data_IF_215302920168
#
_entry.id   IF_215302920168
#
_cell.length_a   1.000
_cell.length_b   1.000
_cell.length_c   1.000
_cell.angle_alpha   90.00
_cell.angle_beta   90.00
_cell.angle_gamma   90.00
#
_symmetry.space_group_name_H-M   'P 1'
#
loop_
_entity.id
_entity.type
_entity.pdbx_description
1 polymer ?
#
# COMPACT_ATOMS: atom_id res chain seq x y z
N UNK A 1 -15.14 -38.45 41.27
CA UNK A 1 -14.66 -38.88 39.63
C UNK A 1 -15.44 -38.76 38.50
N UNK A 2 -14.83 -38.65 37.25
CA UNK A 2 -15.52 -37.59 36.47
C UNK A 2 -16.27 -38.42 35.80
N UNK A 3 -17.18 -37.58 34.86
CA UNK A 3 -18.45 -37.30 34.23
C UNK A 3 -17.65 -36.64 32.55
N UNK A 4 -17.07 -37.07 31.92
CA UNK A 4 -17.53 -36.40 30.38
C UNK A 4 -18.86 -35.89 30.09
N UNK A 5 -18.39 -34.42 29.20
CA UNK A 5 -19.01 -34.22 28.62
C UNK A 5 -19.22 -33.79 27.19
N UNK A 6 -20.35 -33.79 26.29
CA UNK A 6 -20.51 -33.94 24.99
C UNK A 6 -19.90 -32.91 24.47
N UNK A 7 -18.57 -32.72 23.58
CA UNK A 7 -18.08 -31.94 22.97
C UNK A 7 -19.21 -30.90 21.77
N UNK A 8 -19.07 -29.38 21.88
CA UNK A 8 -19.79 -28.42 20.64
C UNK A 8 -19.29 -28.98 19.44
N UNK A 9 -20.14 -29.06 18.46
CA UNK A 9 -20.03 -28.97 17.07
C UNK A 9 -19.08 -27.83 16.15
N UNK A 10 -18.11 -28.15 15.77
CA UNK A 10 -17.57 -27.25 15.06
C UNK A 10 -18.08 -26.59 13.92
N UNK A 11 -18.62 -25.45 13.10
CA UNK A 11 -19.24 -25.08 12.22
C UNK A 11 -19.02 -24.59 11.32
N UNK A 12 -18.69 -25.60 9.84
CA UNK A 12 -17.77 -25.36 9.10
C UNK A 12 -18.53 -24.21 7.94
N UNK A 13 -17.83 -23.61 8.68
CA UNK A 13 -18.05 -21.62 7.13
C UNK A 13 -18.59 -22.55 5.68
N UNK A 14 -19.69 -22.52 4.86
CA UNK A 14 -20.41 -22.90 3.73
C UNK A 14 -20.00 -21.89 3.03
N UNK A 15 -19.31 -22.34 2.11
CA UNK A 15 -18.94 -21.37 0.87
C UNK A 15 -19.48 -20.72 0.44
N UNK A 16 -20.24 -19.43 0.56
CA UNK A 16 -21.13 -18.42 -0.46
C UNK A 16 -21.14 -18.75 -1.96
N UNK A 17 -21.93 -19.50 -2.52
CA UNK A 17 -21.52 -19.42 -4.11
C UNK A 17 -22.17 -17.61 -4.67
N UNK A 18 -21.21 -16.84 -5.47
CA UNK A 18 -21.10 -16.01 -5.73
C UNK A 18 -21.77 -15.95 -7.20
N UNK A 19 -22.88 -15.34 -6.88
CA UNK A 19 -23.62 -15.09 -8.04
C UNK A 19 -23.08 -14.66 -9.86
N UNK A 20 -23.24 -14.75 -10.75
CA UNK A 20 -22.75 -14.53 -11.89
C UNK A 20 -22.77 -12.66 -12.00
N UNK A 21 -23.81 -11.87 -11.51
CA UNK A 21 -23.32 -10.65 -11.21
C UNK A 21 -22.01 -10.38 -10.70
N UNK A 22 -21.69 -10.45 -9.57
CA UNK A 22 -20.39 -10.20 -8.37
C UNK A 22 -19.36 -10.59 -9.54
N UNK A 23 -19.30 -11.24 -10.86
CA UNK A 23 -18.48 -11.71 -11.78
C UNK A 23 -17.52 -10.50 -12.25
N UNK A 24 -18.23 -9.10 -12.43
CA UNK A 24 -17.93 -8.60 -13.61
C UNK A 24 -17.29 -6.99 -12.85
N UNK A 25 -17.25 -7.18 -11.66
CA UNK A 25 -17.09 -5.82 -10.72
C UNK A 25 -15.53 -5.68 -9.79
N UNK A 26 -14.86 -6.42 -10.56
CA UNK A 26 -13.13 -6.60 -9.57
C UNK A 26 -12.52 -5.75 -10.46
N UNK A 27 -12.15 -4.49 -9.83
CA UNK A 27 -11.31 -3.39 -9.91
C UNK A 27 -9.98 -4.13 -10.06
N UNK A 28 -9.39 -3.98 -11.33
CA UNK A 28 -8.21 -4.52 -12.19
C UNK A 28 -7.23 -3.05 -12.00
N UNK A 29 -7.56 -2.00 -11.24
CA UNK A 29 -6.57 -0.89 -11.84
C UNK A 29 -5.28 -1.32 -10.38
N UNK A 30 -4.49 0.14 -10.08
CA UNK A 30 -3.93 0.76 -9.15
C UNK A 30 -4.93 -0.28 -7.64
N UNK A 31 -3.49 -0.51 -6.46
CA UNK A 31 -3.93 -1.31 -5.34
C UNK A 31 -5.03 0.24 -4.73
N UNK A 32 -5.80 -0.02 -4.18
CA UNK A 32 -6.82 1.25 -3.47
C UNK A 32 -5.83 1.83 -2.11
N UNK A 33 -5.68 3.14 -2.27
CA UNK A 33 -4.51 3.73 -1.32
C UNK A 33 -5.04 3.52 -0.19
N UNK A 34 -4.28 3.29 0.39
CA UNK A 34 -4.44 2.90 2.51
C UNK A 34 -5.25 4.13 2.58
N UNK A 35 -6.10 4.08 3.23
CA UNK A 35 -7.38 4.85 4.30
C UNK A 35 -6.35 5.95 5.05
N UNK A 36 -5.67 4.72 5.66
CA UNK A 36 -5.31 5.33 7.16
C UNK A 36 -3.93 6.28 6.88
N UNK A 37 -3.00 6.10 5.75
CA UNK A 37 -2.03 7.08 4.89
C UNK A 37 -2.56 7.88 4.37
N UNK A 38 -3.71 8.52 4.30
CA UNK A 38 -4.01 9.43 3.49
C UNK A 38 -3.74 11.14 3.73
N UNK A 39 -3.02 12.07 3.37
CA UNK A 39 -2.61 12.86 3.51
C UNK A 39 -3.63 14.24 3.57
N UNK A 40 -3.24 14.98 4.80
CA UNK A 40 -4.66 15.98 4.50
C UNK A 40 -5.16 16.52 3.37
N UNK A 41 -4.45 16.60 1.88
CA UNK A 41 -4.40 17.15 0.72
C UNK A 41 -5.33 15.98 -0.02
N UNK A 42 -4.93 14.84 0.48
CA UNK A 42 -5.63 13.66 -0.15
C UNK A 42 -6.73 13.40 0.25
N UNK A 43 -6.96 13.13 1.42
CA UNK A 43 -8.37 13.07 2.10
C UNK A 43 -9.18 14.61 1.88
N UNK A 44 -8.52 15.33 1.63
CA UNK A 44 -9.59 17.04 1.31
C UNK A 44 -10.36 16.91 -0.21
N UNK A 45 -9.36 16.49 -1.00
CA UNK A 45 -9.81 15.77 -2.68
C UNK A 45 -10.54 15.32 -2.41
N UNK A 46 -10.12 13.46 -2.21
CA UNK A 46 -11.39 12.77 -2.10
C UNK A 46 -12.87 13.28 -1.46
N UNK A 47 -12.74 13.90 -0.30
CA UNK A 47 -13.80 14.04 0.29
C UNK A 47 -14.76 15.17 -1.53
N UNK A 48 -13.92 16.29 -1.81
CA UNK A 48 -14.92 17.13 -2.71
C UNK A 48 -15.24 16.37 -3.81
N UNK A 49 -14.26 15.48 -4.07
CA UNK A 49 -14.40 14.56 -5.56
C UNK A 49 -15.57 13.74 -5.17
N UNK A 50 -15.23 12.97 -4.18
CA UNK A 50 -16.72 12.47 -3.78
C UNK A 50 -18.11 13.06 -3.50
N UNK A 51 -18.25 14.07 -2.69
CA UNK A 51 -19.36 14.60 -2.99
C UNK A 51 -19.81 15.38 -4.13
N UNK A 52 -19.02 15.51 -5.29
CA UNK A 52 -18.81 16.09 -6.47
C UNK A 52 -19.76 15.14 -7.45
N UNK A 53 -19.31 14.00 -7.21
CA UNK A 53 -19.63 12.55 -8.05
C UNK A 53 -21.21 12.05 -7.73
N UNK A 54 -21.06 12.02 -6.60
CA UNK A 54 -22.10 11.28 -5.95
C UNK A 54 -23.35 12.30 -6.10
N UNK A 55 -22.90 13.50 -5.82
CA UNK A 55 -24.08 14.61 -5.85
C UNK A 55 -24.74 15.17 -7.42
N UNK A 56 -23.48 15.21 -8.31
CA UNK A 56 -24.00 15.89 -9.49
C UNK A 56 -23.99 14.41 -10.55
N UNK A 57 -23.08 13.47 -10.60
CA UNK A 57 -23.33 12.81 -11.72
C UNK A 57 -24.34 11.64 -11.55
N UNK A 58 -23.89 10.93 -10.15
CA UNK A 58 -25.19 9.82 -9.74
C UNK A 58 -26.39 10.54 -9.09
N UNK A 59 -26.58 12.05 -9.22
CA UNK A 59 -27.72 12.28 -8.56
C UNK A 59 -28.64 12.14 -7.36
N UNK A 60 -27.17 11.38 -6.38
CA UNK A 60 -27.48 11.25 -5.07
C UNK A 60 -27.52 12.64 -3.86
N UNK A 61 -28.68 13.07 -4.09
CA UNK A 61 -28.35 14.91 -3.60
C UNK A 61 -28.46 14.61 -1.85
N UNK A 62 -29.22 13.76 -1.54
CA UNK A 62 -29.27 13.47 -0.02
C UNK A 62 -27.81 12.82 0.68
N UNK A 63 -27.39 12.11 -0.27
CA UNK A 63 -26.05 11.55 -0.26
C UNK A 63 -24.62 12.72 -0.01
N UNK A 64 -25.05 13.75 -0.85
CA UNK A 64 -23.92 14.88 -1.38
C UNK A 64 -23.82 15.02 -0.06
N UNK A 65 -25.17 15.74 0.57
CA UNK A 65 -25.36 17.13 1.89
C UNK A 65 -24.72 16.29 3.02
N UNK A 66 -25.05 14.80 3.16
CA UNK A 66 -24.74 14.00 4.50
C UNK A 66 -22.99 13.77 4.54
N UNK A 67 -22.60 13.90 3.27
CA UNK A 67 -21.11 13.97 2.82
C UNK A 67 -20.64 14.98 3.53
N UNK A 68 -21.24 16.04 3.14
CA UNK A 68 -21.32 17.79 3.45
C UNK A 68 -20.44 18.43 4.65
N UNK A 69 -22.03 17.62 5.81
CA UNK A 69 -22.22 17.59 6.68
C UNK A 69 -21.27 16.85 7.31
N UNK A 70 -20.84 15.86 7.28
CA UNK A 70 -19.82 14.69 8.04
C UNK A 70 -18.55 15.57 7.65
N UNK A 71 -18.01 15.95 6.74
CA UNK A 71 -16.98 16.59 6.48
C UNK A 71 -16.88 17.80 7.38
N UNK A 72 -17.76 18.63 7.33
CA UNK A 72 -17.68 19.96 8.84
C UNK A 72 -17.63 18.63 10.31
N UNK A 73 -18.03 18.06 10.56
CA UNK A 73 -17.70 17.33 11.12
C UNK A 73 -16.43 17.01 11.70
N UNK A 74 -15.69 16.51 10.82
CA UNK A 74 -14.47 15.90 10.63
C UNK A 74 -13.17 17.20 10.83
N UNK A 75 -13.93 18.48 10.49
CA UNK A 75 -13.00 19.47 10.40
C UNK A 75 -13.00 19.90 11.46
N UNK A 76 -14.02 20.17 12.15
CA UNK A 76 -14.17 20.89 13.83
C UNK A 76 -13.24 19.74 14.51
N UNK A 77 -13.45 18.12 14.79
CA UNK A 77 -12.62 17.61 15.70
C UNK A 77 -11.08 17.95 15.05
N UNK A 78 -10.74 17.92 14.10
CA UNK A 78 -8.63 18.10 13.16
C UNK A 78 -8.96 19.49 13.73
N UNK A 79 -9.72 20.55 13.56
CA UNK A 79 -9.00 22.40 14.29
C UNK A 79 -8.95 22.07 16.21
N UNK A 80 -10.03 20.99 16.27
CA UNK A 80 -9.38 20.99 18.12
C UNK A 80 -8.44 19.62 18.38
N UNK A 81 -8.53 18.82 17.93
CA UNK A 81 -7.27 18.01 18.54
C UNK A 81 -6.52 17.51 17.93
N UNK A 82 -6.44 17.59 15.89
CA UNK A 82 -5.17 17.27 15.37
C UNK A 82 -5.78 16.66 14.08
N UNK A 83 -5.27 16.68 13.24
CA UNK A 83 -5.49 15.50 12.04
C UNK A 83 -6.17 14.11 12.40
N UNK A 84 -5.19 13.68 13.09
CA UNK A 84 -5.65 11.89 13.31
C UNK A 84 -6.81 11.43 13.79
N UNK A 85 -7.25 12.50 14.90
CA UNK A 85 -8.94 12.44 15.54
C UNK A 85 -10.11 12.57 14.36
N UNK A 86 -9.73 13.30 13.50
CA UNK A 86 -10.86 13.83 12.43
C UNK A 86 -10.49 12.95 11.56
N UNK A 87 -9.51 12.24 10.79
CA UNK A 87 -9.04 11.00 10.17
C UNK A 87 -10.21 9.93 10.51
N UNK A 88 -9.39 9.42 12.18
CA UNK A 88 -10.39 8.12 12.72
C UNK A 88 -11.71 7.87 12.69
N UNK A 89 -12.53 9.60 12.45
CA UNK A 89 -13.18 9.81 12.99
C UNK A 89 -14.42 9.32 11.67
N UNK A 90 -13.96 9.78 10.88
CA UNK A 90 -14.04 9.89 9.07
C UNK A 90 -14.39 8.07 8.98
N UNK A 91 -13.63 7.91 8.99
CA UNK A 91 -13.04 6.31 8.32
C UNK A 91 -14.00 5.53 9.70
N UNK A 92 -14.39 5.46 10.60
CA UNK A 92 -15.02 4.79 11.33
C UNK A 92 -16.67 4.98 11.48
N UNK A 93 -16.76 6.38 11.18
CA UNK A 93 -17.95 6.57 10.26
C UNK A 93 -18.81 6.08 9.11
N UNK A 94 -18.04 6.01 8.14
CA UNK A 94 -17.88 5.10 6.76
C UNK A 94 -17.86 3.67 7.08
N UNK A 95 -17.05 3.84 7.47
CA UNK A 95 -16.57 2.22 7.56
C UNK A 95 -18.32 1.57 8.26
N UNK A 96 -18.67 2.12 9.34
CA UNK A 96 -20.27 1.54 9.75
C UNK A 96 -20.96 1.86 8.93
N UNK A 97 -21.20 2.93 8.03
CA UNK A 97 -22.43 3.16 7.62
C UNK A 97 -22.52 2.00 5.95
N UNK A 98 -21.64 1.56 5.55
CA UNK A 98 -21.25 0.38 4.49
C UNK A 98 -21.55 -1.05 5.47
N UNK A 99 -20.98 -0.77 6.52
CA UNK A 99 -21.72 -2.35 7.57
C UNK A 99 -22.57 -2.57 7.73
N UNK A 100 -23.14 -1.21 8.09
CA UNK A 100 -24.59 -1.67 8.82
C UNK A 100 -25.79 -0.99 8.11
N UNK A 101 -26.39 -1.66 7.46
CA UNK A 101 -27.69 -1.08 6.55
C UNK A 101 -29.16 -1.74 7.48
N UNK A 102 -29.20 -0.49 8.00
CA UNK A 102 -30.91 -0.64 8.56
C UNK A 102 -32.10 -0.97 7.85
N UNK A 103 -32.85 -1.69 7.67
CA UNK A 103 -34.09 -1.98 7.04
C UNK A 103 -34.73 -0.70 7.47
N UNK A 104 -35.51 0.20 6.67
CA UNK A 104 -36.86 0.92 6.70
C UNK A 104 -38.23 0.31 5.84
N UNK A 105 -38.99 0.39 6.12
CA UNK A 105 -40.39 -0.24 5.40
C UNK A 105 -39.85 -1.64 4.57
N UNK A 106 -38.91 -2.23 5.05
CA UNK A 106 -38.36 -3.90 4.26
C UNK A 106 -37.88 -3.06 3.19
N UNK A 107 -36.92 -2.11 2.97
CA UNK A 107 -36.06 -1.80 1.94
C UNK A 107 -34.86 -1.40 2.97
N UNK A 108 -33.20 -2.16 3.02
CA UNK A 108 -31.96 -2.04 3.18
C UNK A 108 -31.94 0.16 3.05
N UNK A 109 -31.69 0.62 3.58
CA UNK A 109 -31.08 2.21 3.71
C UNK A 109 -29.59 1.97 3.94
N UNK A 110 -29.09 3.44 3.80
CA UNK A 110 -27.59 3.69 3.89
C UNK A 110 -27.85 4.54 5.24
N UNK A 111 -27.10 3.98 6.09
CA UNK A 111 -26.83 4.69 7.68
C UNK A 111 -26.60 6.06 7.50
N UNK A 112 -27.82 7.13 7.98
CA UNK A 112 -27.17 8.83 7.94
C UNK A 112 -26.00 9.15 8.88
N UNK A 113 -24.72 8.83 7.89
CA UNK A 113 -23.56 10.07 8.38
C UNK A 113 -23.25 10.85 8.67
N UNK A 114 -24.69 11.57 8.23
CA UNK A 114 -24.85 13.05 8.66
C UNK A 114 -24.74 13.51 10.31
N UNK A 115 -25.40 13.12 10.85
CA UNK A 115 -25.09 12.41 12.36
C UNK A 115 -24.19 12.72 13.35
N UNK A 116 -24.08 13.95 13.71
CA UNK A 116 -22.81 13.65 14.62
C UNK A 116 -22.90 12.49 15.83
N UNK A 117 -21.62 10.97 15.74
CA UNK A 117 -21.53 10.73 16.58
C UNK A 117 -20.92 11.01 17.97
N UNK A 118 -21.07 11.22 19.28
CA UNK A 118 -20.28 11.79 20.26
C UNK A 118 -19.63 10.91 21.09
N UNK A 119 -19.87 9.43 21.07
CA UNK A 119 -19.43 8.10 21.19
C UNK A 119 -18.50 7.89 20.07
N UNK A 120 -18.23 7.92 19.27
CA UNK A 120 -17.13 7.82 18.04
C UNK A 120 -16.26 8.43 17.67
N UNK A 121 -16.24 9.55 18.37
CA UNK A 121 -15.93 10.85 17.94
C UNK A 121 -14.66 11.04 19.90
N UNK A 122 -15.37 10.35 21.05
CA UNK A 122 -14.40 10.31 22.51
C UNK A 122 -13.93 9.07 21.62
N UNK A 123 -14.05 7.80 21.56
CA UNK A 123 -13.07 6.95 21.11
C UNK A 123 -12.05 7.60 19.94
N UNK A 124 -12.38 7.98 18.97
CA UNK A 124 -11.16 8.73 18.54
C UNK A 124 -10.41 9.17 18.91
N UNK A 125 -11.06 9.92 19.47
CA UNK A 125 -9.79 11.33 20.37
C UNK A 125 -8.99 10.33 21.51
N UNK A 126 -9.88 9.15 22.19
CA UNK A 126 -9.15 8.44 23.22
C UNK A 126 -7.74 7.32 22.59
N UNK A 127 -8.11 6.72 21.01
CA UNK A 127 -7.18 6.24 20.32
C UNK A 127 -5.96 7.04 19.82
N UNK A 128 -6.53 8.13 19.43
CA UNK A 128 -5.48 9.42 18.91
C UNK A 128 -4.60 9.64 20.01
N UNK A 129 -4.71 9.71 21.30
CA UNK A 129 -4.01 9.93 22.71
C UNK A 129 -3.44 8.97 22.93
N UNK A 130 -4.00 7.37 23.04
CA UNK A 130 -2.89 6.74 23.47
C UNK A 130 -1.96 6.55 22.50
N UNK A 131 -1.54 6.36 21.29
CA UNK A 131 -0.70 6.85 20.16
C UNK A 131 0.25 8.42 20.23
N UNK A 132 -0.46 8.93 20.76
CA UNK A 132 0.25 10.32 20.80
C UNK A 132 0.33 10.88 19.62
N UNK A 133 -0.88 11.26 19.33
CA UNK A 133 -1.20 11.81 18.19
C UNK A 133 -1.69 13.24 18.04
N UNK A 134 -2.50 13.53 19.69
CA UNK A 134 -3.01 14.51 19.55
C UNK A 134 -2.51 15.77 19.11
N UNK A 135 -3.22 16.55 18.35
CA UNK A 135 -2.70 18.27 17.78
C UNK A 135 -1.77 18.14 16.36
N UNK A 136 -1.43 16.60 16.39
CA UNK A 136 -0.52 16.62 15.13
C UNK A 136 -1.23 16.95 14.06
N UNK A 137 -0.57 17.91 13.11
CA UNK A 137 -1.07 18.54 11.87
C UNK A 137 -1.17 17.54 10.32
N UNK A 138 -0.14 16.60 10.20
CA UNK A 138 -0.15 15.78 9.09
C UNK A 138 -0.19 14.59 9.70
N UNK A 139 -0.65 13.63 8.73
CA UNK A 139 -0.12 12.14 8.92
C UNK A 139 0.46 11.66 9.26
N UNK A 140 0.92 11.64 10.18
CA UNK A 140 2.40 10.67 10.69
C UNK A 140 2.76 9.11 10.13
N UNK A 141 1.68 8.71 10.04
CA UNK A 141 1.63 7.35 8.92
C UNK A 141 2.07 7.10 7.16
N UNK A 142 1.37 8.71 7.08
CA UNK A 142 1.65 8.79 4.95
C UNK A 142 3.36 8.68 4.97
N UNK A 143 3.28 8.58 3.54
CA UNK A 143 4.65 8.31 3.21
C UNK A 143 5.72 9.55 3.03
N UNK A 144 7.00 8.88 4.02
CA UNK A 144 7.69 9.85 4.48
C UNK A 144 7.33 10.55 5.76
N UNK A 145 6.50 10.30 6.38
CA UNK A 145 6.03 10.73 7.79
C UNK A 145 6.86 10.10 8.41
N UNK A 146 7.08 10.61 9.85
CA UNK A 146 7.78 10.21 10.80
C UNK A 146 7.13 8.51 11.07
N UNK A 147 6.37 8.35 10.99
CA UNK A 147 5.40 6.77 11.57
C UNK A 147 5.15 6.30 9.95
N UNK A 148 6.13 6.62 9.27
CA UNK A 148 5.60 5.86 7.75
C UNK A 148 5.65 4.29 7.81
N UNK A 149 6.72 3.38 8.65
CA UNK A 149 6.40 2.23 9.08
C UNK A 149 6.03 1.60 9.90
N UNK A 150 5.37 2.39 10.96
CA UNK A 150 4.74 2.00 12.22
C UNK A 150 3.23 1.56 11.83
N UNK A 151 2.96 0.82 12.88
CA UNK A 151 1.27 0.20 11.91
C UNK A 151 0.29 1.32 12.79
N UNK A 152 -0.68 1.26 12.14
CA UNK A 152 -1.52 2.51 12.37
C UNK A 152 -2.42 2.27 13.45
N UNK A 153 -2.75 0.71 13.29
CA UNK A 153 -3.97 0.27 14.01
C UNK A 153 -3.75 0.27 15.47
N UNK A 154 -2.41 -0.38 15.89
CA UNK A 154 -1.60 -0.81 17.05
C UNK A 154 -0.63 0.91 17.50
N UNK A 155 -0.25 1.52 16.91
CA UNK A 155 0.46 2.47 16.71
C UNK A 155 2.24 1.67 17.21
N UNK A 156 2.22 0.45 16.82
CA UNK A 156 3.48 -0.24 17.23
C UNK A 156 4.64 0.09 16.32
N UNK A 157 6.07 0.34 16.74
CA UNK A 157 6.71 0.00 15.83
C UNK A 157 6.88 -1.28 15.06
N UNK A 158 7.78 -0.91 14.01
CA UNK A 158 8.35 -1.85 12.91
C UNK A 158 9.26 -2.71 14.33
N UNK A 159 8.88 -4.32 14.36
CA UNK A 159 9.83 -5.02 15.01
C UNK A 159 11.09 -5.19 14.53
N UNK A 160 11.93 -4.84 14.96
CA UNK A 160 13.60 -5.48 13.87
C UNK A 160 13.54 -6.44 13.38
N UNK A 161 13.75 -6.90 12.03
CA UNK A 161 13.93 -8.18 11.63
C UNK A 161 15.44 -9.19 11.96
N UNK A 162 15.24 -10.07 12.98
CA UNK A 162 16.16 -10.69 13.42
C UNK A 162 17.26 -10.88 12.14
N UNK A 163 18.78 -10.67 12.60
CA UNK A 163 19.35 -10.72 11.70
C UNK A 163 19.48 -12.23 10.70
N UNK A 164 19.25 -12.33 9.74
CA UNK A 164 19.31 -12.98 8.55
C UNK A 164 20.83 -14.17 9.42
N UNK A 165 20.74 -15.36 9.23
CA UNK A 165 21.53 -16.40 9.69
C UNK A 165 22.79 -16.22 8.27
N UNK A 166 24.09 -15.89 8.69
CA UNK A 166 24.81 -15.34 7.56
C UNK A 166 25.05 -16.58 6.60
N UNK A 167 24.95 -16.29 4.98
CA UNK A 167 25.51 -16.69 4.22
C UNK A 167 26.73 -17.41 4.24
N UNK A 168 26.79 -18.83 4.91
CA UNK A 168 28.17 -19.28 4.22
C UNK A 168 28.50 -19.38 3.13
N UNK A 169 29.57 -18.31 3.02
CA UNK A 169 30.04 -18.28 1.63
C UNK A 169 31.07 -19.87 1.55
N UNK A 170 30.40 -21.09 0.82
CA UNK A 170 31.29 -22.21 0.54
C UNK A 170 33.06 -21.92 -0.33
N UNK A 171 33.72 -21.38 0.58
CA UNK A 171 35.04 -21.77 -0.13
C UNK A 171 35.39 -22.82 -0.38
N UNK A 172 35.38 -23.12 -1.67
CA UNK A 172 35.92 -24.29 -2.23
C UNK A 172 37.46 -23.92 -2.39
N UNK A 173 38.13 -24.12 -1.14
CA UNK A 173 39.71 -24.62 -1.91
C UNK A 173 40.67 -25.47 -0.80
N UNK A 174 40.13 -26.59 -1.15
CA UNK A 174 40.88 -27.78 -0.90
C UNK A 174 41.16 -29.05 -1.27
N UNK A 175 41.85 -29.92 -1.82
CA UNK A 175 42.71 -30.00 -1.84
C UNK A 175 44.21 -31.51 -2.67
N UNK A 176 44.95 -31.07 -2.81
CA UNK A 176 45.55 -32.78 -3.89
C UNK A 176 45.15 -34.03 -3.93
N UNK A 177 44.86 -34.49 -4.68
CA UNK A 177 44.35 -36.30 -4.71
C UNK A 177 44.71 -36.61 -6.14
N UNK A 178 46.09 -37.30 -6.54
CA UNK A 178 46.37 -38.02 -7.40
C UNK A 178 45.80 -39.45 -7.79
N UNK A 179 45.12 -38.95 -9.57
CA UNK A 179 45.06 -40.36 -10.20
C UNK A 179 45.66 -39.91 -11.69
N UNK A 180 45.91 -40.85 -12.37
CA UNK A 180 46.82 -41.04 -13.16
C UNK A 180 46.20 -41.15 -14.18
N UNK A 181 47.02 -40.37 -15.30
CA UNK A 181 46.51 -40.75 -17.07
C UNK A 181 46.48 -42.01 -17.50
N UNK A 182 45.86 -42.24 -18.37
CA UNK A 182 46.45 -42.72 -19.81
C UNK A 182 45.08 -42.31 -21.23
N UNK A 183 45.66 -42.95 -22.43
CA UNK A 183 46.18 -41.87 -23.57
C UNK A 183 45.29 -41.51 -24.68
N UNK A 184 45.65 -40.43 -25.34
CA UNK A 184 45.17 -39.61 -26.43
C UNK A 184 45.59 -41.16 -27.85
N UNK A 185 44.66 -41.34 -28.71
CA UNK A 185 45.27 -40.90 -30.06
C UNK A 185 43.93 -40.59 -31.09
N UNK A 186 44.22 -40.47 -32.46
CA UNK A 186 44.13 -38.90 -33.35
C UNK A 186 42.84 -38.64 -34.10
N UNK A 187 42.40 -37.92 -35.00
CA UNK A 187 43.18 -37.07 -36.20
C UNK A 187 42.15 -36.05 -36.55
N UNK A 188 43.01 -35.18 -37.19
CA UNK A 188 41.52 -33.89 -37.76
C UNK A 188 41.10 -34.23 -39.27
N UNK A 189 40.80 -33.13 -40.03
CA UNK A 189 40.57 -31.50 -39.75
C UNK A 189 39.33 -30.70 -39.90
N UNK A 190 39.39 -29.15 -39.89
CA UNK A 190 39.06 -28.21 -40.63
C UNK A 190 37.24 -28.09 -40.73
N UNK A 191 36.79 -26.46 -40.51
CA UNK A 191 35.69 -26.25 -41.11
C UNK A 191 35.30 -24.66 -40.28
N UNK A 192 35.22 -23.85 -41.13
CA UNK A 192 34.91 -22.46 -40.72
C UNK A 192 33.72 -21.83 -39.96
N UNK A 193 33.52 -20.75 -39.37
CA UNK A 193 32.51 -19.81 -38.79
C UNK A 193 31.73 -19.92 -38.08
N UNK A 194 31.68 -19.02 -36.82
CA UNK A 194 30.34 -18.36 -36.74
C UNK A 194 30.74 -17.87 -34.99
N UNK A 195 30.94 -16.42 -35.00
CA UNK A 195 31.26 -16.08 -33.39
C UNK A 195 29.31 -15.67 -33.05
N UNK A 196 28.85 -16.03 -32.45
CA UNK A 196 27.65 -15.87 -31.60
C UNK A 196 27.83 -15.19 -30.25
N UNK A 197 27.41 -13.98 -30.37
CA UNK A 197 27.41 -13.10 -29.32
C UNK A 197 26.65 -12.98 -27.69
N UNK A 198 27.00 -13.21 -26.80
CA UNK A 198 26.51 -13.50 -25.54
C UNK A 198 25.46 -11.97 -25.70
N UNK A 199 24.57 -12.34 -24.59
CA UNK A 199 23.53 -11.54 -24.59
C UNK A 199 23.78 -10.16 -23.76
N UNK A 200 23.13 -9.21 -23.71
CA UNK A 200 23.22 -7.63 -22.91
C UNK A 200 22.13 -8.21 -20.97
N UNK A 201 23.31 -8.24 -20.92
CA UNK A 201 23.60 -8.04 -19.03
C UNK A 201 23.76 -7.17 -18.39
N UNK A 202 23.09 -6.61 -18.44
CA UNK A 202 23.06 -4.76 -17.50
C UNK A 202 23.72 -5.60 -16.21
N UNK A 203 24.09 -4.32 -15.25
CA UNK A 203 25.25 -4.40 -13.95
C UNK A 203 24.31 -4.90 -12.92
N UNK A 204 24.05 -5.98 -12.32
CA UNK A 204 24.02 -6.98 -11.37
C UNK A 204 25.35 -7.17 -10.25
N UNK A 205 25.16 -6.30 -9.02
CA UNK A 205 26.16 -6.83 -8.00
C UNK A 205 26.71 -5.67 -7.06
N UNK A 206 26.74 -5.85 -5.65
CA UNK A 206 26.88 -4.88 -4.61
C UNK A 206 28.68 -4.20 -5.08
N UNK A 207 29.00 -4.42 -6.07
CA UNK A 207 30.39 -3.75 -6.22
C UNK A 207 30.08 -2.15 -6.76
N UNK A 208 30.21 -0.75 -6.08
CA UNK A 208 29.91 0.35 -6.80
C UNK A 208 31.35 0.46 -7.21
N UNK A 209 31.70 0.70 -8.34
CA UNK A 209 32.71 1.34 -9.27
C UNK A 209 32.55 3.02 -9.23
N UNK A 210 33.17 3.69 -8.88
CA UNK A 210 32.72 5.10 -8.73
C UNK A 210 32.96 5.61 -10.35
N UNK A 211 33.85 5.12 -10.94
CA UNK A 211 34.20 5.00 -12.62
C UNK A 211 33.49 4.64 -13.49
N UNK A 212 32.42 3.82 -13.43
CA UNK A 212 31.93 3.17 -14.62
C UNK A 212 30.68 4.53 -15.14
N UNK A 213 31.08 4.54 -16.57
CA UNK A 213 30.66 5.40 -17.49
C UNK A 213 29.70 4.02 -18.46
N UNK A 214 28.51 4.31 -17.76
CA UNK A 214 27.29 3.97 -18.89
C UNK A 214 27.60 3.97 -20.67
N UNK A 215 28.20 3.28 -21.33
CA UNK A 215 28.47 3.57 -22.77
C UNK A 215 27.02 3.93 -23.48
N UNK A 216 25.73 4.15 -22.84
CA UNK A 216 24.75 4.57 -23.42
C UNK A 216 24.90 6.38 -23.31
N UNK A 217 25.25 6.74 -22.04
CA UNK A 217 25.45 7.98 -21.50
C UNK A 217 26.53 8.86 -22.58
N UNK A 218 27.37 8.37 -23.14
CA UNK A 218 28.05 9.12 -23.89
C UNK A 218 27.28 9.11 -25.14
N UNK A 219 26.42 8.86 -25.75
CA UNK A 219 25.44 9.29 -26.87
C UNK A 219 24.82 10.20 -27.15
N UNK A 220 24.47 10.69 -25.91
CA UNK A 220 23.77 11.71 -25.70
C UNK A 220 24.44 13.19 -25.22
N UNK A 221 25.46 13.86 -25.03
CA UNK A 221 26.12 14.64 -25.19
C UNK A 221 26.70 14.56 -26.71
N UNK A 222 26.39 16.17 -26.72
CA UNK A 222 26.62 16.32 -28.25
C UNK A 222 25.05 17.60 -28.77
N UNK A 223 25.60 18.60 -28.57
CA UNK A 223 25.20 19.89 -28.65
C UNK A 223 24.51 20.83 -27.99
N UNK A 224 25.20 22.51 -28.22
CA UNK A 224 24.75 23.27 -26.96
C UNK A 224 23.77 24.30 -27.74
N UNK A 225 22.77 25.07 -27.53
CA UNK A 225 22.33 26.32 -27.60
C UNK A 225 20.58 25.67 -27.78
N UNK A 226 19.59 26.76 -27.51
CA UNK A 226 19.83 27.57 -26.93
C UNK A 226 18.39 28.01 -26.21
N UNK A 227 18.65 28.70 -25.07
CA UNK A 227 17.48 29.16 -24.02
C UNK A 227 16.36 29.98 -25.03
N UNK A 228 15.19 30.13 -24.50
CA UNK A 228 14.06 31.26 -24.43
C UNK A 228 13.13 30.61 -23.68
N UNK A 229 12.83 31.43 -22.74
CA UNK A 229 11.41 31.71 -21.61
C UNK A 229 10.03 32.06 -22.54
N UNK A 230 9.27 30.66 -22.44
CA UNK A 230 8.02 31.15 -22.68
C UNK A 230 7.35 31.84 -21.89
N UNK A 231 6.57 33.19 -22.48
CA UNK A 231 5.88 33.96 -21.17
C UNK A 231 4.49 33.97 -21.68
N UNK A 232 4.20 32.96 -20.50
CA UNK A 232 2.07 33.22 -20.88
C UNK A 232 1.55 34.12 -21.02
N UNK A 233 0.82 34.64 -21.65
CA UNK A 233 -0.19 36.04 -21.67
C UNK A 233 -1.67 34.88 -21.63
#
# INVERSE_FOLDING_TARGET
MAREGPGLPVTKQTKTDKTAAEKGLRYHGFPVPDEWRQTFIDWTLNHACARKTLGIKYKYKTLAEWLLIHKSHCDRLMKRHGFMVGLRYDIWIRNNAFAFRPESGGEESFSDISIFKQDTADDAYGEAKDFDEIGVRCNPYAIGGPRCKWDVHTGAKPVPAAPAPPKQVANQNSDRGKANLPPKPPTAPAGSQVPTRPAKGGYKGNQFDPNYIDPRSIRNAGQPGDGQLAKYR
#
